data_IF_745672427981
#
_entry.id   IF_745672427981
#
_cell.length_a   1.000
_cell.length_b   1.000
_cell.length_c   1.000
_cell.angle_alpha   90.00
_cell.angle_beta   90.00
_cell.angle_gamma   90.00
#
_symmetry.space_group_name_H-M   'P 1'
#
loop_
_entity.id
_entity.type
_entity.pdbx_description
1 polymer ?
#
# COMPACT_ATOMS: atom_id res chain seq x y z
N UNK A 1 -23.11 -57.41 -46.76
CA UNK A 1 -23.61 -56.11 -46.69
C UNK A 1 -23.96 -54.97 -45.73
N UNK A 2 -24.03 -55.20 -44.88
CA UNK A 2 -23.98 -55.10 -43.24
C UNK A 2 -22.83 -54.79 -42.41
N UNK A 3 -21.54 -55.37 -42.71
CA UNK A 3 -20.16 -54.86 -42.15
C UNK A 3 -19.83 -53.52 -42.67
N UNK A 4 -20.52 -52.99 -43.87
CA UNK A 4 -20.00 -51.38 -44.42
C UNK A 4 -20.60 -50.27 -43.66
N UNK A 5 -21.80 -50.73 -43.40
CA UNK A 5 -22.97 -49.76 -42.70
C UNK A 5 -22.48 -49.89 -40.98
N UNK A 6 -21.98 -50.63 -40.44
CA UNK A 6 -21.78 -50.80 -39.28
C UNK A 6 -20.15 -49.94 -38.78
N UNK A 7 -19.26 -50.11 -39.98
CA UNK A 7 -18.08 -48.95 -39.96
C UNK A 7 -18.39 -47.76 -40.64
N UNK A 8 -19.25 -47.11 -41.26
CA UNK A 8 -19.58 -45.78 -41.93
C UNK A 8 -20.06 -44.97 -40.16
N UNK A 9 -21.09 -45.97 -39.45
CA UNK A 9 -21.68 -45.16 -38.29
C UNK A 9 -20.65 -45.39 -36.95
N UNK A 10 -20.33 -45.90 -36.84
CA UNK A 10 -19.09 -46.04 -35.77
C UNK A 10 -17.83 -44.52 -36.64
N UNK A 11 -17.51 -44.86 -37.54
CA UNK A 11 -16.71 -43.66 -37.96
C UNK A 11 -17.44 -42.36 -38.01
N UNK A 12 -18.32 -42.10 -38.38
CA UNK A 12 -19.68 -40.95 -37.70
C UNK A 12 -19.93 -40.72 -36.75
N UNK A 13 -19.99 -41.82 -35.75
CA UNK A 13 -19.93 -41.22 -34.01
C UNK A 13 -18.79 -40.47 -33.93
N UNK A 14 -17.51 -41.28 -33.93
CA UNK A 14 -15.97 -40.37 -33.36
C UNK A 14 -15.86 -39.32 -34.26
N UNK A 15 -16.25 -38.95 -35.16
CA UNK A 15 -16.14 -37.83 -36.16
C UNK A 15 -17.25 -36.60 -35.15
N UNK A 16 -18.09 -37.11 -34.44
CA UNK A 16 -19.20 -35.59 -33.69
C UNK A 16 -18.37 -35.61 -32.56
N UNK A 17 -17.99 -35.90 -31.86
CA UNK A 17 -16.82 -36.20 -30.25
C UNK A 17 -15.70 -34.89 -30.37
N UNK A 18 -15.20 -34.86 -31.74
CA UNK A 18 -14.52 -34.02 -31.83
C UNK A 18 -14.37 -32.49 -32.10
N UNK A 19 -15.59 -32.08 -31.83
CA UNK A 19 -16.41 -30.72 -31.96
C UNK A 19 -16.63 -30.12 -30.50
N UNK A 20 -15.97 -30.94 -29.61
CA UNK A 20 -16.23 -30.15 -27.89
C UNK A 20 -14.71 -29.28 -27.99
N UNK A 21 -14.89 -27.96 -28.93
CA UNK A 21 -13.79 -26.98 -28.57
C UNK A 21 -14.27 -26.72 -27.50
N UNK A 22 -13.45 -26.84 -26.76
CA UNK A 22 -13.62 -25.82 -26.00
C UNK A 22 -13.34 -24.54 -25.52
N UNK A 23 -14.92 -23.49 -25.67
CA UNK A 23 -15.02 -22.23 -25.68
C UNK A 23 -14.43 -21.84 -24.16
N UNK A 24 -13.36 -21.42 -24.31
CA UNK A 24 -12.55 -20.23 -23.28
C UNK A 24 -13.22 -19.20 -23.54
N UNK A 25 -13.75 -18.79 -23.11
CA UNK A 25 -14.34 -17.34 -22.90
C UNK A 25 -13.41 -16.54 -22.66
N UNK A 26 -12.27 -15.92 -23.58
CA UNK A 26 -11.46 -14.64 -23.16
C UNK A 26 -12.43 -13.58 -22.29
N UNK A 27 -11.95 -14.24 -20.87
CA UNK A 27 -12.20 -13.09 -20.10
C UNK A 27 -11.31 -11.59 -20.66
N UNK A 28 -12.64 -10.68 -21.41
CA UNK A 28 -11.19 -9.21 -21.46
C UNK A 28 -10.69 -8.69 -20.50
N UNK A 29 -9.43 -8.86 -20.20
CA UNK A 29 -8.76 -8.35 -18.77
C UNK A 29 -9.46 -6.90 -18.30
N UNK A 30 -10.45 -6.47 -18.89
CA UNK A 30 -11.32 -4.92 -18.14
C UNK A 30 -12.36 -6.22 -17.23
N UNK A 31 -12.76 -6.89 -17.82
CA UNK A 31 -13.85 -7.65 -16.75
C UNK A 31 -13.25 -8.06 -15.65
N UNK A 32 -11.33 -8.31 -15.37
CA UNK A 32 -11.20 -8.82 -13.92
C UNK A 32 -10.92 -7.43 -13.63
N UNK A 33 -10.91 -6.28 -14.12
CA UNK A 33 -10.58 -4.79 -13.19
C UNK A 33 -12.06 -4.15 -12.44
N UNK A 34 -13.07 -4.86 -12.69
CA UNK A 34 -13.79 -4.76 -11.69
C UNK A 34 -13.93 -5.85 -10.50
N UNK A 35 -13.47 -7.20 -10.75
CA UNK A 35 -13.24 -8.09 -9.90
C UNK A 35 -12.13 -7.52 -8.68
N UNK A 36 -10.88 -6.97 -9.69
CA UNK A 36 -9.93 -6.82 -8.52
C UNK A 36 -10.22 -5.67 -7.78
N UNK A 37 -10.91 -4.84 -8.43
CA UNK A 37 -11.35 -3.65 -7.76
C UNK A 37 -12.54 -3.58 -6.49
N UNK A 38 -12.94 -5.10 -6.12
CA UNK A 38 -14.40 -5.13 -5.50
C UNK A 38 -13.05 -5.39 -4.21
N UNK A 39 -11.73 -6.63 -4.58
CA UNK A 39 -11.12 -7.10 -3.62
C UNK A 39 -10.56 -5.89 -3.03
N UNK A 40 -10.14 -4.79 -3.45
CA UNK A 40 -9.51 -3.40 -2.97
C UNK A 40 -9.98 -3.43 -1.82
N UNK A 41 -10.05 -3.44 -0.11
CA UNK A 41 -10.62 -2.77 0.94
C UNK A 41 -9.75 -1.55 1.50
N UNK A 42 -10.21 -0.39 1.37
CA UNK A 42 -9.39 0.84 2.27
C UNK A 42 -9.24 0.52 3.23
N UNK A 43 -7.90 0.94 3.91
CA UNK A 43 -7.54 1.24 5.10
C UNK A 43 -8.81 1.76 6.03
N UNK A 44 -9.00 1.39 6.92
CA UNK A 44 -10.25 2.22 8.59
C UNK A 44 -8.98 2.56 9.60
N UNK A 45 -9.74 3.76 9.81
CA UNK A 45 -8.42 4.23 11.06
C UNK A 45 -10.02 4.54 12.12
N UNK A 46 -9.74 4.42 13.89
CA UNK A 46 -10.37 4.75 14.24
C UNK A 46 -10.38 5.74 14.70
N UNK A 47 -11.50 7.18 14.69
CA UNK A 47 -11.71 7.94 15.21
C UNK A 47 -11.10 9.34 16.36
N UNK A 48 -10.04 8.97 15.95
CA UNK A 48 -8.82 9.86 16.74
C UNK A 48 -7.99 10.22 16.49
N UNK A 49 -7.58 11.53 17.08
CA UNK A 49 -6.74 12.61 16.05
C UNK A 49 -5.22 12.98 17.05
N UNK A 50 -4.60 12.81 16.72
CA UNK A 50 -3.17 13.37 16.81
C UNK A 50 -2.57 14.37 16.81
N UNK A 51 -2.46 15.41 16.78
CA UNK A 51 -1.80 16.79 16.40
C UNK A 51 -0.20 16.80 16.61
N UNK A 52 0.24 17.14 15.78
CA UNK A 52 2.20 16.92 15.80
C UNK A 52 2.74 18.11 16.87
N UNK A 53 1.69 19.00 16.51
CA UNK A 53 2.19 20.21 17.30
C UNK A 53 2.11 19.83 18.87
N UNK A 54 1.12 19.59 19.19
CA UNK A 54 1.39 19.12 20.62
C UNK A 54 2.36 18.25 20.97
N UNK A 55 3.05 17.68 20.48
CA UNK A 55 4.46 16.62 20.87
C UNK A 55 5.41 17.16 20.10
N UNK A 56 5.79 18.63 20.16
CA UNK A 56 7.17 19.67 20.22
C UNK A 56 7.47 20.03 20.67
N UNK A 57 8.57 19.46 21.44
CA UNK A 57 9.65 20.88 21.51
C UNK A 57 10.05 21.94 21.46
N UNK A 58 9.92 23.32 22.27
CA UNK A 58 10.23 24.18 21.22
C UNK A 58 11.87 24.20 21.71
N UNK A 59 12.37 23.23 21.41
CA UNK A 59 14.56 22.98 22.01
C UNK A 59 14.38 22.78 20.16
N UNK A 60 13.41 22.12 19.89
CA UNK A 60 13.90 21.21 18.66
C UNK A 60 13.84 22.10 17.09
N UNK A 61 14.73 22.14 16.80
CA UNK A 61 14.95 22.67 15.15
C UNK A 61 14.13 22.26 14.24
N UNK A 62 13.65 20.41 14.15
CA UNK A 62 12.97 19.47 13.69
C UNK A 62 11.94 19.09 14.07
N UNK A 63 10.73 18.84 13.45
CA UNK A 63 9.54 18.82 13.71
C UNK A 63 9.51 16.95 13.93
N UNK A 64 10.79 15.77 13.84
CA UNK A 64 10.97 14.73 13.28
C UNK A 64 10.52 13.99 14.52
N UNK A 65 10.85 14.40 15.86
CA UNK A 65 10.85 13.68 17.30
C UNK A 65 9.18 13.66 17.53
N UNK A 66 8.63 14.71 17.05
CA UNK A 66 6.82 15.68 17.16
C UNK A 66 6.50 14.29 16.35
N UNK A 67 6.67 14.48 15.03
CA UNK A 67 5.75 13.35 14.15
C UNK A 67 5.87 12.18 14.68
N UNK A 68 7.40 11.85 14.84
CA UNK A 68 7.36 10.09 15.05
C UNK A 68 7.28 10.22 16.34
N UNK A 69 7.16 10.82 17.47
CA UNK A 69 6.03 10.58 19.03
C UNK A 69 4.80 10.40 18.73
N UNK A 70 4.20 11.47 17.58
CA UNK A 70 2.48 11.55 17.48
C UNK A 70 2.19 9.86 17.11
N UNK A 71 3.23 9.65 16.14
CA UNK A 71 2.82 8.31 15.43
C UNK A 71 2.74 7.03 16.03
N UNK A 72 3.61 7.34 16.82
CA UNK A 72 4.26 6.12 18.07
C UNK A 72 3.17 5.69 19.15
N UNK A 73 2.73 6.88 19.69
CA UNK A 73 1.08 7.13 20.60
C UNK A 73 0.43 6.75 19.94
N UNK A 74 -0.30 7.30 18.77
CA UNK A 74 -1.53 6.53 18.15
C UNK A 74 -1.08 5.68 17.66
N UNK A 75 -0.21 4.50 17.53
CA UNK A 75 -0.35 3.56 17.02
C UNK A 75 -0.53 2.23 18.30
N UNK A 76 -0.05 2.66 19.56
CA UNK A 76 -0.09 2.18 20.76
C UNK A 76 -1.44 2.32 21.33
N UNK A 77 -1.81 3.31 21.15
CA UNK A 77 -3.41 3.46 21.35
C UNK A 77 -4.61 3.05 20.80
N UNK A 78 -3.66 2.02 19.48
CA UNK A 78 -4.68 1.37 18.75
C UNK A 78 -5.19 1.87 17.68
N UNK A 79 -4.48 3.07 17.61
CA UNK A 79 -4.51 3.46 15.40
C UNK A 79 -5.34 4.80 15.43
N UNK A 80 -5.79 5.53 14.53
CA UNK A 80 -6.02 6.68 14.11
C UNK A 80 -5.63 7.91 13.24
N UNK A 81 -5.85 8.89 13.33
CA UNK A 81 -4.93 10.09 12.58
C UNK A 81 -4.10 10.50 12.95
N UNK A 82 -2.49 10.59 12.49
CA UNK A 82 -1.82 11.73 12.56
C UNK A 82 -2.05 13.07 12.15
N UNK A 83 -1.92 14.14 12.85
CA UNK A 83 -2.23 15.42 11.83
C UNK A 83 -1.16 16.33 11.62
N UNK A 84 -0.73 16.63 10.76
CA UNK A 84 0.08 17.81 10.20
C UNK A 84 -0.49 19.12 9.97
N UNK A 85 -0.72 20.16 10.58
CA UNK A 85 -1.60 20.95 10.31
C UNK A 85 -1.10 22.23 9.46
N UNK A 86 -1.69 22.60 9.00
CA UNK A 86 -1.49 23.80 7.99
C UNK A 86 -0.13 24.76 8.29
N UNK A 87 0.74 24.80 7.18
CA UNK A 87 2.19 25.23 7.57
C UNK A 87 3.36 24.89 7.08
N UNK A 88 4.36 25.04 7.27
CA UNK A 88 5.84 24.77 7.05
C UNK A 88 6.26 24.00 7.95
N UNK A 89 7.33 22.48 7.76
CA UNK A 89 7.08 21.58 9.01
C UNK A 89 8.81 21.44 7.92
N UNK A 90 9.76 21.46 9.10
CA UNK A 90 11.31 20.78 8.69
C UNK A 90 11.50 19.73 9.63
N UNK A 91 11.81 18.63 8.55
CA UNK A 91 11.86 16.90 9.49
C UNK A 91 12.89 16.37 9.09
N UNK A 92 13.66 15.43 9.47
CA UNK A 92 14.15 14.60 8.67
C UNK A 92 12.83 12.98 8.77
N UNK A 93 13.66 12.14 8.21
CA UNK A 93 12.97 10.18 8.04
C UNK A 93 12.14 10.49 9.46
N UNK A 94 10.59 10.29 8.36
CA UNK A 94 9.31 9.85 9.33
C UNK A 94 9.26 8.51 9.48
N UNK A 95 8.99 7.44 10.27
CA UNK A 95 8.63 6.04 10.43
C UNK A 95 7.28 6.19 10.60
N UNK A 96 6.95 5.26 9.80
CA UNK A 96 5.16 5.17 9.89
C UNK A 96 5.00 4.00 10.71
N UNK A 97 3.71 3.50 11.48
CA UNK A 97 3.43 2.40 12.51
C UNK A 97 1.97 1.74 11.87
N UNK A 98 2.11 0.57 12.26
CA UNK A 98 0.41 0.72 11.99
C UNK A 98 -0.83 1.38 12.43
N UNK A 99 -1.96 0.82 11.82
CA UNK A 99 -2.91 1.57 12.08
C UNK A 99 -2.81 3.43 12.15
N UNK A 100 -1.92 3.56 11.93
CA UNK A 100 -1.65 5.46 11.43
C UNK A 100 -2.00 5.42 10.10
N UNK A 101 -3.28 6.99 9.81
CA UNK A 101 -3.07 7.47 9.15
C UNK A 101 -2.10 8.86 9.38
N UNK A 102 -0.97 8.96 8.59
CA UNK A 102 -0.31 10.44 8.59
C UNK A 102 -1.20 11.55 7.43
N UNK A 103 -1.75 12.48 8.18
CA UNK A 103 -2.62 13.23 7.28
C UNK A 103 -1.65 14.70 7.14
N UNK A 104 -1.85 15.10 6.05
CA UNK A 104 -1.40 16.32 5.74
C UNK A 104 -2.53 17.16 5.78
N UNK A 105 -2.68 18.72 6.20
CA UNK A 105 -3.98 19.55 6.14
C UNK A 105 -3.38 20.83 4.36
N UNK A 106 -4.53 20.82 4.55
CA UNK A 106 -4.87 21.36 3.10
C UNK A 106 -3.41 22.59 2.55
N UNK A 107 -3.08 22.83 3.54
CA UNK A 107 -1.65 24.04 3.47
C UNK A 107 -0.24 24.07 3.68
N UNK A 108 -0.43 22.49 4.60
CA UNK A 108 0.91 21.85 4.72
C UNK A 108 2.10 21.12 3.92
N UNK A 109 2.93 22.02 3.92
CA UNK A 109 4.34 21.42 3.21
C UNK A 109 5.56 21.01 4.57
N UNK A 110 5.75 19.78 4.10
CA UNK A 110 6.80 18.81 4.58
C UNK A 110 8.08 18.82 3.82
N UNK A 111 8.64 19.87 4.40
CA UNK A 111 10.30 19.35 3.87
C UNK A 111 11.17 18.99 4.66
N UNK A 112 11.65 17.85 4.40
CA UNK A 112 13.08 17.27 4.67
C UNK A 112 14.50 17.68 4.58
N UNK A 113 14.89 17.70 5.48
CA UNK A 113 16.43 18.35 5.83
C UNK A 113 17.37 17.16 4.34
N UNK A 114 18.45 18.17 4.14
CA UNK A 114 19.43 17.37 3.29
C UNK A 114 20.69 16.87 3.93
N UNK A 115 20.99 16.78 5.12
CA UNK A 115 21.61 16.46 5.96
C UNK A 115 22.04 15.34 6.39
N UNK A 116 22.85 14.28 5.94
CA UNK A 116 22.89 13.12 5.89
C UNK A 116 22.98 12.40 7.12
N UNK A 117 23.30 13.20 7.72
CA UNK A 117 23.44 12.24 9.65
C UNK A 117 21.82 12.05 10.11
N UNK A 118 21.06 12.42 9.50
CA UNK A 118 19.70 12.02 9.80
C UNK A 118 19.00 11.33 9.31
N UNK A 119 19.99 10.54 8.71
CA UNK A 119 19.10 9.60 7.80
C UNK A 119 20.24 8.07 8.47
N UNK A 120 19.03 7.29 8.93
CA UNK A 120 20.02 5.79 9.07
C UNK A 120 20.09 4.91 8.69
N UNK A 121 20.52 3.76 8.14
CA UNK A 121 20.39 2.59 7.92
C UNK A 121 19.46 1.86 7.84
N UNK A 122 18.55 1.41 7.04
CA UNK A 122 17.75 0.59 7.41
C UNK A 122 17.43 -0.78 6.48
N UNK A 123 17.03 -1.75 7.14
CA UNK A 123 16.64 -2.81 5.60
C UNK A 123 15.78 -2.51 4.95
N UNK A 124 16.13 -2.94 3.29
CA UNK A 124 15.55 -2.41 2.37
C UNK A 124 15.81 -3.97 1.45
N UNK A 125 15.02 -3.22 0.26
CA UNK A 125 15.00 -4.17 -1.09
C UNK A 125 15.37 -3.57 -2.23
N UNK A 126 16.26 -4.07 -3.10
CA UNK A 126 16.52 -3.51 -4.16
C UNK A 126 16.88 -5.10 -5.31
N UNK A 127 16.00 -4.49 -6.59
CA UNK A 127 16.00 -5.60 -7.34
C UNK A 127 16.10 -7.41 -7.09
N UNK A 128 15.36 -7.35 -6.14
CA UNK A 128 15.25 -8.85 -5.01
C UNK A 128 16.31 -9.01 -4.63
N UNK A 129 17.03 -8.22 -4.25
CA UNK A 129 18.13 -8.37 -2.84
C UNK A 129 17.69 -7.89 -1.75
N UNK A 130 18.18 -8.26 -0.26
CA UNK A 130 17.88 -7.15 0.74
C UNK A 130 19.26 -6.73 0.77
N UNK A 131 19.12 -5.58 1.69
CA UNK A 131 20.25 -4.79 1.74
C UNK A 131 19.85 -3.70 2.53
N UNK A 132 20.91 -3.43 3.11
CA UNK A 132 20.83 -1.75 4.16
C UNK A 132 21.13 -0.21 2.98
N UNK A 133 20.45 0.27 3.39
CA UNK A 133 20.65 1.63 2.39
C UNK A 133 19.96 2.86 3.36
N UNK A 134 20.55 3.98 2.68
CA UNK A 134 19.95 5.08 3.60
C UNK A 134 18.56 5.15 3.51
N UNK A 135 17.89 5.43 4.94
CA UNK A 135 16.47 5.52 5.01
C UNK A 135 15.35 6.21 3.85
N UNK A 136 14.90 6.05 3.64
CA UNK A 136 13.77 7.15 2.75
C UNK A 136 13.31 8.09 3.63
N UNK A 137 12.71 8.97 2.77
CA UNK A 137 11.58 9.99 3.38
C UNK A 137 10.87 9.72 4.48
N UNK A 138 10.04 8.83 3.85
CA UNK A 138 9.09 8.11 4.65
C UNK A 138 9.21 6.75 4.73
N UNK A 139 9.29 5.92 5.76
CA UNK A 139 9.78 4.43 5.61
C UNK A 139 8.27 3.88 6.58
N UNK A 140 8.27 2.34 6.16
CA UNK A 140 7.72 1.53 7.25
C UNK A 140 7.95 0.13 6.73
N UNK A 141 8.35 -0.61 7.97
CA UNK A 141 8.59 -2.22 7.42
C UNK A 141 7.97 -3.08 8.59
N UNK A 142 7.21 -3.85 7.89
CA UNK A 142 6.35 -4.86 8.60
C UNK A 142 5.39 -4.49 8.88
N UNK A 143 5.14 -3.15 8.73
CA UNK A 143 3.69 -2.41 9.23
C UNK A 143 2.36 -2.92 8.50
N UNK A 144 1.34 -2.46 8.93
CA UNK A 144 0.18 -2.77 8.63
C UNK A 144 -1.28 -1.74 8.53
N UNK A 145 -1.97 -1.53 7.93
CA UNK A 145 -3.09 -0.66 7.89
C UNK A 145 -2.69 1.28 7.89
N UNK A 146 -1.80 1.27 7.28
CA UNK A 146 -1.04 2.77 7.69
C UNK A 146 -1.75 3.29 5.65
N UNK A 147 -1.29 4.32 6.09
CA UNK A 147 -2.37 5.86 5.29
C UNK A 147 -1.70 6.99 5.17
N UNK A 148 -0.90 7.33 4.17
CA UNK A 148 -0.78 8.83 4.11
C UNK A 148 -2.37 9.63 3.02
N UNK A 149 -3.03 10.66 3.55
CA UNK A 149 -4.00 11.25 3.42
C UNK A 149 -3.64 12.79 3.29
N UNK A 150 -4.76 13.57 2.64
CA UNK A 150 -4.48 15.05 2.70
C UNK A 150 -4.48 15.74 1.93
N UNK A 151 -4.17 16.80 1.54
CA UNK A 151 -4.46 17.88 0.06
C UNK A 151 -2.60 18.41 0.27
N UNK A 152 -2.19 18.80 1.42
CA UNK A 152 -1.08 19.53 1.56
C UNK A 152 0.47 18.77 0.51
#
# INVERSE_FOLDING_TARGET
>A
MQTRTAQILVSLLFLTTAISSCDKKEVSPWNQMTEVNNQIVPPVFPERSFVITDYHDVKDTLYTNAINRAITICSEQGGGKVIIPDGEFLTAPIRLKSNVNLHLSDSTVLKFTTDPFFFDLVQTRIEGIDCYNISPLIYAYGETNIAITGNG
#
